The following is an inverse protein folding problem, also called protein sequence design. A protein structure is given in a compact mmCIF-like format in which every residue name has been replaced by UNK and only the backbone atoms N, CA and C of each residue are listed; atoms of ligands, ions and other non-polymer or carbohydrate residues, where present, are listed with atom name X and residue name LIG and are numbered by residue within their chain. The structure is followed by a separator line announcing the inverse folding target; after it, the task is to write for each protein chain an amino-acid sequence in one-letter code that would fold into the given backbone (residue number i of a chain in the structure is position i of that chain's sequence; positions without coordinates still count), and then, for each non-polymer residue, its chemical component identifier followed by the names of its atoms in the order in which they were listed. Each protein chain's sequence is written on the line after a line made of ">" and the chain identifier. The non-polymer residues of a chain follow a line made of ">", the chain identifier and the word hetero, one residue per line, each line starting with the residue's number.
data_IF_834665506360
#
_entry.id   IF_834665506360
#
_cell.length_a   1.000
_cell.length_b   1.000
_cell.length_c   1.000
_cell.angle_alpha   90.00
_cell.angle_beta   90.00
_cell.angle_gamma   90.00
#
_symmetry.space_group_name_H-M   'P 1'
#
loop_
_entity.id
_entity.type
_entity.pdbx_description
1 polymer ?
#
# COMPACT_ATOMS: atom_id res chain seq x y z
N UNK A 1 -26.58 -30.98 11.88
CA UNK A 1 -26.32 -30.48 10.44
C UNK A 1 -27.22 -31.45 9.50
N UNK A 2 -27.70 -32.83 9.74
CA UNK A 2 -28.20 -33.82 9.10
C UNK A 2 -29.74 -33.23 8.66
N UNK A 3 -30.16 -33.18 9.99
CA UNK A 3 -31.88 -33.25 10.02
C UNK A 3 -32.04 -32.15 9.59
N UNK A 4 -31.98 -31.04 9.51
CA UNK A 4 -32.74 -29.73 9.49
C UNK A 4 -32.07 -29.27 7.61
N UNK A 5 -30.92 -29.77 7.22
CA UNK A 5 -30.55 -30.10 5.85
C UNK A 5 -31.59 -30.84 4.98
N UNK A 6 -31.41 -32.45 5.47
CA UNK A 6 -32.44 -33.30 4.71
C UNK A 6 -34.10 -32.44 5.01
N UNK A 7 -34.37 -31.78 6.13
CA UNK A 7 -36.01 -31.35 5.77
C UNK A 7 -35.87 -30.16 4.66
N UNK A 8 -34.87 -29.28 4.48
CA UNK A 8 -34.98 -28.27 3.95
C UNK A 8 -34.78 -28.81 2.41
N UNK A 9 -33.91 -29.83 1.75
CA UNK A 9 -33.85 -30.37 0.68
C UNK A 9 -34.75 -31.24 -0.08
N UNK A 10 -35.55 -31.52 1.13
CA UNK A 10 -36.87 -32.74 0.91
C UNK A 10 -37.88 -31.71 0.64
N UNK A 11 -37.77 -30.17 0.54
CA UNK A 11 -38.73 -29.55 0.21
C UNK A 11 -39.58 -29.15 1.82
N UNK A 12 -39.27 -29.49 2.40
CA UNK A 12 -40.10 -29.09 4.18
C UNK A 12 -39.17 -27.75 4.57
N UNK A 13 -39.59 -26.68 3.76
CA UNK A 13 -39.05 -25.16 4.22
C UNK A 13 -40.07 -24.40 4.74
N UNK A 14 -40.63 -24.62 5.59
CA UNK A 14 -41.35 -23.56 6.80
C UNK A 14 -40.27 -23.08 7.60
N UNK A 15 -40.57 -21.86 7.80
CA UNK A 15 -39.77 -20.63 8.73
C UNK A 15 -38.89 -21.06 9.42
N UNK A 16 -39.36 -21.99 10.27
CA UNK A 16 -38.68 -22.50 11.43
C UNK A 16 -37.33 -23.40 11.21
N UNK A 17 -37.91 -24.56 10.19
CA UNK A 17 -36.91 -25.30 9.79
C UNK A 17 -35.44 -24.50 9.09
N UNK A 18 -35.61 -23.63 8.44
CA UNK A 18 -34.87 -22.69 7.61
C UNK A 18 -34.52 -21.40 8.65
N UNK A 19 -35.05 -20.87 9.48
CA UNK A 19 -34.20 -20.02 10.74
C UNK A 19 -33.22 -20.80 11.36
N UNK A 20 -33.64 -22.31 11.65
CA UNK A 20 -32.81 -23.03 12.73
C UNK A 20 -31.79 -23.90 11.79
N UNK A 21 -32.04 -24.24 10.68
CA UNK A 21 -30.68 -24.41 9.72
C UNK A 21 -30.11 -23.08 9.57
N UNK A 22 -30.49 -21.98 8.86
CA UNK A 22 -29.16 -20.94 9.43
C UNK A 22 -28.51 -20.22 10.81
N UNK A 23 -29.16 -20.81 11.81
CA UNK A 23 -28.40 -20.62 13.02
C UNK A 23 -27.30 -21.77 13.24
N UNK A 24 -27.69 -23.60 12.51
CA UNK A 24 -26.68 -24.25 12.88
C UNK A 24 -25.62 -23.87 11.66
N UNK A 25 -25.51 -22.76 10.55
CA UNK A 25 -24.69 -22.68 9.79
C UNK A 25 -23.50 -21.50 10.38
N UNK A 26 -24.45 -20.28 11.26
CA UNK A 26 -23.88 -19.88 11.94
C UNK A 26 -23.12 -20.30 12.77
N UNK A 27 -23.34 -21.38 13.74
CA UNK A 27 -22.44 -22.09 14.39
C UNK A 27 -21.10 -22.50 13.85
N UNK A 28 -21.69 -23.05 12.63
CA UNK A 28 -20.38 -23.58 11.91
C UNK A 28 -19.53 -22.72 11.10
N UNK A 29 -19.79 -21.42 11.40
CA UNK A 29 -18.94 -20.57 11.07
C UNK A 29 -19.11 -20.00 8.94
N UNK A 30 -20.18 -20.45 8.45
CA UNK A 30 -21.09 -20.66 7.19
C UNK A 30 -21.70 -19.60 7.15
N UNK A 31 -21.01 -18.13 7.68
CA UNK A 31 -21.68 -16.92 7.38
C UNK A 31 -22.97 -16.58 6.36
N UNK A 32 -22.49 -16.55 5.11
CA UNK A 32 -23.33 -16.33 3.58
C UNK A 32 -24.23 -17.13 3.54
N UNK A 33 -24.28 -18.74 4.07
CA UNK A 33 -25.21 -19.76 3.75
C UNK A 33 -26.52 -18.67 4.86
N UNK A 34 -25.96 -18.82 6.05
CA UNK A 34 -26.95 -18.73 7.33
C UNK A 34 -27.61 -17.21 6.96
N UNK A 35 -27.12 -16.26 6.34
CA UNK A 35 -27.10 -14.20 6.19
C UNK A 35 -28.34 -15.28 5.14
N UNK A 36 -28.04 -15.81 4.26
CA UNK A 36 -28.91 -16.36 2.49
C UNK A 36 -30.05 -16.98 3.25
N UNK A 37 -30.14 -17.67 3.72
CA UNK A 37 -31.56 -18.42 4.87
C UNK A 37 -32.38 -17.29 5.74
N UNK A 38 -31.66 -16.63 6.27
CA UNK A 38 -32.17 -15.48 7.45
C UNK A 38 -32.95 -15.07 6.42
N UNK A 39 -32.22 -14.26 5.04
CA UNK A 39 -32.90 -13.27 4.41
C UNK A 39 -34.15 -14.49 3.43
N UNK A 40 -34.01 -15.71 3.14
CA UNK A 40 -35.46 -16.47 2.96
C UNK A 40 -36.36 -16.44 3.88
N UNK A 41 -36.29 -16.65 5.07
CA UNK A 41 -37.36 -16.86 6.46
C UNK A 41 -37.70 -15.41 6.74
N UNK A 42 -37.10 -14.20 6.33
CA UNK A 42 -37.59 -12.58 6.79
C UNK A 42 -38.52 -12.38 5.27
N UNK A 43 -38.08 -12.97 4.26
CA UNK A 43 -38.95 -12.94 3.32
C UNK A 43 -40.20 -13.56 2.51
N UNK A 44 -40.19 -15.23 3.61
CA UNK A 44 -41.39 -15.81 3.52
C UNK A 44 -42.15 -15.62 4.66
N UNK A 45 -41.88 -14.62 5.81
CA UNK A 45 -42.85 -14.50 6.25
C UNK A 45 -43.01 -13.41 7.76
N UNK A 46 -44.10 -13.54 8.87
CA UNK A 46 -43.91 -12.61 9.72
C UNK A 46 -43.72 -12.51 10.91
N UNK A 47 -42.73 -13.92 10.82
CA UNK A 47 -42.06 -14.49 12.16
C UNK A 47 -40.44 -13.49 12.75
N UNK A 48 -41.17 -13.14 13.90
CA UNK A 48 -39.64 -12.59 14.67
C UNK A 48 -38.46 -12.87 15.14
N UNK A 49 -38.07 -14.41 14.73
CA UNK A 49 -37.27 -14.73 15.05
C UNK A 49 -35.45 -14.83 14.12
N UNK A 50 -36.08 -14.85 12.58
CA UNK A 50 -35.27 -14.45 11.92
C UNK A 50 -34.56 -13.20 11.77
N UNK A 51 -35.30 -11.81 11.82
CA UNK A 51 -34.98 -10.60 12.35
C UNK A 51 -33.89 -10.32 13.82
N UNK A 52 -34.17 -10.96 15.07
CA UNK A 52 -33.35 -11.03 15.72
C UNK A 52 -32.74 -12.60 15.63
N UNK A 53 -32.22 -13.40 14.91
CA UNK A 53 -30.96 -14.24 14.37
C UNK A 53 -30.36 -13.46 13.40
N UNK A 54 -31.11 -12.51 12.32
CA UNK A 54 -30.08 -11.47 11.53
C UNK A 54 -29.54 -10.27 12.44
N UNK A 55 -30.08 -10.23 13.58
CA UNK A 55 -29.62 -8.96 14.30
C UNK A 55 -28.11 -9.58 14.95
N UNK A 56 -28.13 -10.77 15.75
CA UNK A 56 -27.27 -11.73 16.18
C UNK A 56 -26.03 -11.62 15.40
N UNK A 57 -26.25 -12.23 14.09
CA UNK A 57 -25.28 -11.70 12.80
C UNK A 57 -24.47 -10.78 12.76
N UNK A 58 -25.17 -9.92 12.25
CA UNK A 58 -24.86 -8.09 12.56
C UNK A 58 -23.98 -8.30 13.87
N UNK A 59 -24.80 -8.45 15.15
CA UNK A 59 -23.29 -8.03 16.34
C UNK A 59 -22.05 -8.85 15.95
N UNK A 60 -22.66 -9.98 15.95
CA UNK A 60 -21.18 -10.81 15.81
C UNK A 60 -20.20 -9.89 14.69
N UNK A 61 -20.59 -9.52 13.22
CA UNK A 61 -20.18 -8.83 12.20
C UNK A 61 -19.48 -7.39 12.82
N UNK A 62 -19.77 -6.98 13.91
CA UNK A 62 -19.65 -5.48 14.19
C UNK A 62 -19.73 -4.58 13.71
N UNK A 63 -21.52 -4.78 13.13
CA UNK A 63 -22.28 -4.44 12.53
C UNK A 63 -24.12 -3.87 13.14
N UNK A 64 -23.52 -3.04 14.38
CA UNK A 64 -24.22 -2.41 15.33
C UNK A 64 -25.54 -1.72 14.59
N UNK A 65 -25.63 -0.81 14.21
CA UNK A 65 -26.51 0.19 12.98
C UNK A 65 -27.64 -1.23 12.53
N UNK A 66 -26.81 -1.76 11.89
CA UNK A 66 -27.95 -3.35 11.61
C UNK A 66 -28.52 -4.04 12.34
N UNK A 67 -27.48 -4.38 13.10
CA UNK A 67 -28.18 -5.07 14.17
C UNK A 67 -29.35 -4.39 15.17
N UNK A 68 -29.30 -3.16 15.13
CA UNK A 68 -30.45 -2.35 16.31
C UNK A 68 -31.86 -2.42 15.61
N UNK A 69 -31.33 -2.47 13.87
CA UNK A 69 -32.55 -2.59 13.05
C UNK A 69 -33.30 -3.36 13.28
N UNK A 70 -32.90 -4.57 12.95
CA UNK A 70 -33.27 -6.09 12.86
C UNK A 70 -34.14 -6.01 14.15
N UNK A 71 -33.16 -5.74 15.11
CA UNK A 71 -33.69 -6.30 16.58
C UNK A 71 -34.86 -5.26 16.94
N UNK A 72 -34.88 -4.09 16.25
CA UNK A 72 -36.09 -3.18 16.17
C UNK A 72 -37.66 -3.86 15.73
N UNK A 73 -36.96 -4.47 14.42
CA UNK A 73 -38.08 -5.29 13.82
C UNK A 73 -38.78 -6.60 13.87
N UNK A 74 -37.87 -7.30 14.67
CA UNK A 74 -38.33 -8.02 15.60
C UNK A 74 -39.19 -7.94 16.80
N UNK A 75 -38.83 -6.92 17.62
CA UNK A 75 -39.71 -6.30 18.29
C UNK A 75 -41.05 -6.26 18.27
N UNK A 76 -41.07 -5.92 17.11
CA UNK A 76 -42.36 -5.04 16.27
C UNK A 76 -42.91 -6.52 16.03
N UNK A 77 -42.60 -7.35 15.91
CA UNK A 77 -43.48 -8.97 15.43
C UNK A 77 -43.04 -9.46 16.83
N UNK A 78 -43.27 -8.84 18.28
CA UNK A 78 -43.09 -9.83 18.84
C UNK A 78 -42.38 -10.87 19.46
N UNK A 79 -41.08 -10.22 18.75
CA UNK A 79 -39.84 -11.41 19.34
C UNK A 79 -39.23 -10.55 19.91
N UNK A 80 -38.45 -11.04 21.11
CA UNK A 80 -37.35 -10.74 21.72
C UNK A 80 -36.46 -11.80 22.59
N UNK A 81 -35.31 -11.54 23.33
CA UNK A 81 -34.56 -12.24 23.47
C UNK A 81 -35.11 -13.13 25.28
N UNK A 82 -35.25 -14.10 25.47
CA UNK A 82 -35.72 -14.43 26.57
C UNK A 82 -34.90 -14.56 27.84
N UNK A 83 -33.72 -14.13 27.47
CA UNK A 83 -32.48 -13.07 28.36
C UNK A 83 -32.98 -12.37 29.36
N UNK A 84 -32.97 -12.05 30.69
CA UNK A 84 -32.87 -10.70 31.06
C UNK A 84 -32.03 -10.04 30.72
N UNK A 85 -31.13 -9.88 29.87
CA UNK A 85 -29.69 -9.39 29.88
C UNK A 85 -30.00 -8.57 28.44
N UNK A 86 -29.73 -7.10 28.34
CA UNK A 86 -30.40 -6.70 27.09
C UNK A 86 -29.23 -7.29 26.13
N UNK A 87 -29.51 -7.75 24.66
CA UNK A 87 -28.68 -8.36 24.14
C UNK A 87 -27.92 -7.22 23.11
N UNK A 88 -28.38 -6.09 23.04
CA UNK A 88 -28.12 -4.35 21.77
C UNK A 88 -27.29 -4.07 23.39
N UNK A 89 -26.32 -4.65 24.37
CA UNK A 89 -25.44 -3.35 24.83
C UNK A 89 -24.60 -2.48 23.74
N UNK A 90 -24.85 -1.66 22.96
CA UNK A 90 -24.13 -0.50 22.33
C UNK A 90 -23.40 0.24 23.42
N UNK A 91 -22.06 -0.83 23.39
CA UNK A 91 -21.13 0.09 24.15
C UNK A 91 -20.89 1.80 24.25
N UNK A 92 -20.79 2.33 25.62
CA UNK A 92 -20.57 3.76 25.60
C UNK A 92 -19.66 3.99 24.50
N UNK A 93 -18.97 5.49 24.86
CA UNK A 93 -18.57 5.90 24.08
C UNK A 93 -17.41 6.17 25.16
N UNK A 94 -17.53 5.79 26.70
CA UNK A 94 -16.32 5.61 27.12
C UNK A 94 -15.85 4.53 27.12
N UNK A 95 -16.43 3.32 26.95
CA UNK A 95 -16.11 1.90 26.89
C UNK A 95 -15.33 1.62 25.65
N UNK A 96 -15.66 2.59 24.52
CA UNK A 96 -15.10 2.91 22.86
C UNK A 96 -13.64 3.06 23.50
N UNK A 97 -12.96 4.01 23.97
CA UNK A 97 -11.85 4.93 24.34
C UNK A 97 -10.65 3.65 25.46
N UNK A 98 -11.12 2.95 26.17
CA UNK A 98 -10.78 1.91 27.41
C UNK A 98 -10.66 1.08 26.37
N UNK A 99 -11.49 0.41 25.14
CA UNK A 99 -11.12 -0.94 24.56
C UNK A 99 -9.96 -0.38 23.86
N UNK A 100 -9.99 0.75 22.66
CA UNK A 100 -8.65 1.42 22.37
C UNK A 100 -7.29 1.21 22.90
N UNK A 101 -7.64 1.82 23.69
CA UNK A 101 -6.67 2.41 24.91
C UNK A 101 -5.89 0.90 25.62
N UNK A 102 -6.35 0.10 25.74
CA UNK A 102 -6.24 -1.39 26.54
C UNK A 102 -5.78 -2.09 25.68
N UNK A 103 -6.52 -2.28 24.43
CA UNK A 103 -5.96 -3.22 23.01
C UNK A 103 -4.73 -2.84 22.81
N UNK A 104 -3.84 -3.98 23.01
CA UNK A 104 -2.39 -3.61 22.38
C UNK A 104 -2.29 -3.42 21.49
N UNK A 105 -1.86 -2.54 20.76
CA UNK A 105 -1.38 -1.92 19.28
C UNK A 105 -1.00 -3.15 18.80
N UNK A 106 -1.70 -3.68 17.96
CA UNK A 106 -1.42 -4.81 17.56
C UNK A 106 -1.03 -4.04 15.81
N UNK A 107 -0.16 -3.44 15.39
CA UNK A 107 0.62 -3.42 14.10
C UNK A 107 0.33 -4.00 13.38
N UNK A 108 -0.07 -5.25 13.36
CA UNK A 108 -0.56 -6.31 12.06
C UNK A 108 -2.08 -6.21 12.11
N UNK A 109 -2.97 -5.06 12.50
CA UNK A 109 -4.22 -4.97 12.16
C UNK A 109 -4.30 -3.94 11.10
N UNK A 110 -3.27 -2.61 10.89
CA UNK A 110 -3.52 -2.07 10.04
C UNK A 110 -3.04 -2.06 8.72
N UNK A 111 -2.05 -2.59 8.61
CA UNK A 111 -1.67 -3.10 7.18
C UNK A 111 -0.97 -5.03 7.69
N UNK A 112 -1.71 -5.59 5.83
CA UNK A 112 -1.44 -6.90 6.55
C UNK A 112 0.09 -7.14 6.55
N UNK A 113 0.89 -7.91 7.27
CA UNK A 113 2.65 -7.74 7.17
C UNK A 113 2.98 -8.31 5.87
N UNK A 114 2.34 -9.27 5.15
CA UNK A 114 2.57 -9.90 4.32
C UNK A 114 3.26 -8.80 2.91
N UNK A 115 2.67 -7.55 2.80
CA UNK A 115 2.42 -7.16 1.86
C UNK A 115 4.01 -5.85 2.53
N UNK A 116 4.64 -5.84 3.47
CA UNK A 116 5.40 -4.67 3.92
C UNK A 116 6.84 -5.67 3.70
N UNK A 117 6.85 -6.76 4.52
CA UNK A 117 7.68 -7.40 4.57
C UNK A 117 8.52 -7.64 2.89
N UNK A 118 7.80 -7.70 1.42
CA UNK A 118 8.64 -8.04 0.94
C UNK A 118 9.34 -6.31 0.26
N UNK A 119 8.62 -5.79 0.44
CA UNK A 119 9.37 -3.88 -0.11
C UNK A 119 10.65 -3.51 0.87
N UNK A 120 10.32 -3.95 2.20
CA UNK A 120 11.59 -3.56 3.10
C UNK A 120 12.74 -4.78 3.02
N UNK A 121 12.40 -5.97 2.66
CA UNK A 121 13.39 -7.05 2.38
C UNK A 121 14.04 -6.13 0.83
N UNK A 122 12.88 -5.85 -0.09
CA UNK A 122 13.79 -5.33 -1.36
C UNK A 122 14.13 -4.33 -0.94
N UNK A 123 14.03 -3.08 -0.17
CA UNK A 123 15.00 -2.34 0.35
C UNK A 123 16.00 -2.51 0.84
N UNK A 124 16.42 -3.53 1.57
CA UNK A 124 17.35 -3.88 2.45
C UNK A 124 18.42 -4.77 1.16
N UNK A 125 18.30 -5.26 0.33
CA UNK A 125 18.74 -6.25 -0.50
C UNK A 125 19.17 -5.08 -1.62
N UNK A 126 18.75 -3.64 -1.46
CA UNK A 126 19.01 -2.85 -2.58
C UNK A 126 20.69 -2.45 -1.58
N UNK A 127 20.88 -2.42 -0.09
CA UNK A 127 21.98 -1.52 0.24
C UNK A 127 23.09 -3.11 0.08
N UNK A 128 22.67 -4.06 -0.09
CA UNK A 128 23.94 -5.73 -0.58
C UNK A 128 24.74 -5.15 -1.49
N UNK A 129 26.06 -4.74 -1.07
CA UNK A 129 27.21 -4.52 -2.16
C UNK A 129 27.28 -5.61 -3.43
N UNK A 130 26.31 -5.65 -3.81
CA UNK A 130 26.38 -6.68 -5.15
C UNK A 130 27.47 -5.37 -6.46
N UNK A 131 28.31 -5.46 -6.55
CA UNK A 131 28.87 -5.00 -7.54
C UNK A 131 29.05 -5.78 -8.57
N UNK A 132 28.25 -5.79 -9.55
CA UNK A 132 28.06 -5.43 -10.90
C UNK A 132 28.90 -4.82 -11.35
N UNK A 133 29.86 -5.02 -12.16
CA UNK A 133 31.11 -4.28 -12.30
C UNK A 133 30.62 -3.89 -14.40
N UNK A 134 29.80 -2.69 -14.11
CA UNK A 134 29.65 -2.06 -15.48
C UNK A 134 30.53 -2.52 -16.58
N UNK A 135 29.91 -2.37 -18.07
CA UNK A 135 31.47 -2.59 -18.86
C UNK A 135 31.36 -0.64 -19.17
N UNK A 136 32.76 0.02 -19.13
CA UNK A 136 32.68 1.26 -19.20
C UNK A 136 32.70 1.63 -20.64
N UNK A 137 32.14 2.67 -21.26
CA UNK A 137 31.81 2.82 -22.63
C UNK A 137 32.59 4.62 -22.51
N UNK A 138 32.64 4.47 -23.88
CA UNK A 138 33.97 6.11 -23.86
C UNK A 138 33.18 7.24 -24.20
N UNK A 139 33.65 8.29 -23.42
CA UNK A 139 32.75 9.16 -23.73
C UNK A 139 32.42 10.07 -25.22
N UNK A 140 33.56 9.75 -25.78
CA UNK A 140 33.36 10.45 -27.33
C UNK A 140 32.99 9.56 -28.35
N UNK A 141 33.11 8.51 -28.25
CA UNK A 141 32.62 7.36 -29.62
C UNK A 141 31.67 6.28 -28.83
N UNK A 142 31.33 6.49 -27.57
CA UNK A 142 30.36 5.02 -27.51
C UNK A 142 30.87 3.96 -27.36
N UNK A 143 31.66 3.73 -27.57
CA UNK A 143 32.13 2.36 -28.01
C UNK A 143 32.32 1.63 -26.37
N UNK A 144 32.14 0.26 -25.93
CA UNK A 144 32.49 -0.54 -25.23
C UNK A 144 33.93 -0.46 -24.51
N UNK A 145 34.19 -0.46 -23.17
CA UNK A 145 35.57 -0.49 -23.39
C UNK A 145 35.83 -1.73 -22.23
N UNK A 146 36.69 -2.53 -22.22
CA UNK A 146 37.81 -2.99 -20.96
C UNK A 146 37.87 -2.16 -19.82
N UNK A 147 38.02 -2.64 -18.41
CA UNK A 147 38.79 -2.07 -17.34
C UNK A 147 40.20 -2.04 -18.12
N UNK A 148 41.01 -2.93 -18.59
CA UNK A 148 42.33 -2.55 -18.85
C UNK A 148 43.02 -1.46 -19.86
N UNK A 149 41.56 -1.10 -20.93
CA UNK A 149 42.00 -0.53 -21.88
C UNK A 149 41.12 1.00 -22.22
N UNK A 150 41.05 1.14 -20.96
CA UNK A 150 40.24 2.69 -20.34
C UNK A 150 41.29 3.43 -20.39
N UNK A 151 41.47 5.11 -20.95
CA UNK A 151 42.00 5.75 -20.25
C UNK A 151 41.27 6.96 -19.71
N UNK A 152 41.89 7.35 -18.33
CA UNK A 152 41.09 8.69 -18.05
C UNK A 152 41.86 9.99 -18.43
N UNK A 153 40.70 10.78 -18.46
CA UNK A 153 41.20 12.27 -18.26
C UNK A 153 40.42 13.34 -17.54
N UNK A 154 40.71 13.21 -16.41
CA UNK A 154 39.85 14.25 -15.27
C UNK A 154 38.69 12.90 -15.09
N UNK A 155 37.58 13.18 -15.77
CA UNK A 155 36.52 12.25 -14.79
C UNK A 155 35.95 11.53 -16.19
N UNK A 156 36.59 11.68 -17.17
CA UNK A 156 36.00 11.06 -18.37
C UNK A 156 36.71 10.06 -18.72
N UNK A 157 35.94 8.78 -19.11
CA UNK A 157 36.55 7.66 -19.62
C UNK A 157 36.66 7.34 -20.75
N UNK A 158 37.66 7.61 -21.47
CA UNK A 158 38.09 7.34 -23.24
C UNK A 158 38.77 5.93 -23.96
N UNK A 159 38.75 5.96 -24.87
CA UNK A 159 39.03 4.71 -25.40
C UNK A 159 40.39 5.30 -25.92
N UNK A 160 41.31 4.42 -26.06
CA UNK A 160 42.63 4.80 -26.32
C UNK A 160 42.58 5.51 -27.91
N UNK A 161 42.06 5.15 -28.73
CA UNK A 161 41.40 5.52 -30.47
C UNK A 161 41.78 7.24 -30.00
N UNK A 162 40.33 7.25 -29.21
CA UNK A 162 39.78 8.79 -29.02
C UNK A 162 40.70 9.65 -28.33
N UNK A 163 41.79 9.33 -27.45
CA UNK A 163 42.42 9.34 -26.29
C UNK A 163 43.59 9.54 -27.23
N UNK A 164 44.07 8.81 -28.06
CA UNK A 164 45.34 9.52 -29.03
C UNK A 164 44.62 10.48 -30.21
N UNK A 165 43.82 11.19 -30.25
CA UNK A 165 43.01 11.51 -31.60
C UNK A 165 43.49 13.00 -30.81
N UNK A 166 42.58 13.35 -29.31
CA UNK A 166 42.64 14.20 -28.58
C UNK A 166 44.33 14.78 -28.04
N UNK A 167 44.92 14.04 -27.86
CA UNK A 167 46.54 14.26 -27.37
C UNK A 167 47.11 14.65 -28.69
N UNK A 168 47.27 14.38 -29.85
CA UNK A 168 47.45 14.92 -31.40
C UNK A 168 47.00 16.10 -31.91
N UNK A 169 46.34 16.51 -31.18
CA UNK A 169 45.82 18.16 -31.28
C UNK A 169 47.46 18.76 -31.01
N UNK A 170 48.13 19.33 -31.83
CA UNK A 170 49.45 20.64 -31.52
C UNK A 170 49.08 21.67 -30.74
N UNK A 171 47.56 22.61 -30.73
CA UNK A 171 47.49 23.58 -29.89
C UNK A 171 46.27 23.13 -29.06
N UNK A 172 47.07 23.34 -27.73
CA UNK A 172 47.34 23.19 -26.10
C UNK A 172 45.62 24.32 -26.13
N UNK A 173 45.19 25.13 -26.88
CA UNK A 173 44.41 26.46 -26.29
C UNK A 173 42.93 25.10 -26.92
N UNK A 174 43.06 24.69 -28.58
CA UNK A 174 42.01 24.09 -28.64
C UNK A 174 41.66 22.77 -28.03
N UNK A 175 42.88 22.17 -27.42
CA UNK A 175 42.34 20.60 -26.65
C UNK A 175 41.62 20.93 -25.72
N UNK A 176 42.24 22.40 -24.69
CA UNK A 176 41.19 23.07 -23.83
C UNK A 176 40.14 23.03 -24.44
N UNK A 177 39.64 23.95 -25.00
CA UNK A 177 38.10 24.30 -25.69
C UNK A 177 37.21 23.33 -26.19
N UNK A 178 37.82 21.93 -26.56
CA UNK A 178 37.06 20.56 -27.23
C UNK A 178 36.65 19.73 -25.66
N UNK A 179 37.86 19.82 -24.59
CA UNK A 179 37.57 19.09 -23.05
C UNK A 179 36.40 19.54 -22.92
N UNK A 180 36.77 21.24 -22.68
CA UNK A 180 35.23 21.82 -21.83
C UNK A 180 34.15 21.77 -22.90
N UNK A 181 34.00 21.71 -23.87
CA UNK A 181 32.92 21.82 -24.93
C UNK A 181 32.12 20.50 -24.79
N UNK A 182 33.26 19.38 -24.89
CA UNK A 182 32.14 17.76 -24.86
C UNK A 182 31.85 17.85 -22.77
N UNK A 183 32.70 18.31 -22.45
CA UNK A 183 32.37 17.62 -20.43
C UNK A 183 31.02 18.79 -20.12
N UNK A 184 31.12 19.75 -21.12
CA UNK A 184 29.66 20.89 -20.60
C UNK A 184 28.46 20.13 -21.10
N UNK A 185 28.16 19.99 -22.15
CA UNK A 185 27.91 19.12 -23.30
C UNK A 185 26.34 17.59 -22.61
N UNK A 186 27.90 16.87 -22.54
CA UNK A 186 27.41 15.86 -21.40
C UNK A 186 26.70 16.23 -19.95
N UNK A 187 27.52 16.81 -19.16
CA UNK A 187 27.04 17.68 -17.88
C UNK A 187 25.86 18.15 -17.95
N UNK A 188 25.10 19.19 -18.84
CA UNK A 188 24.15 19.25 -19.35
C UNK A 188 22.72 18.28 -19.22
N UNK A 189 23.10 17.33 -20.45
CA UNK A 189 22.35 16.30 -20.95
C UNK A 189 22.08 15.28 -19.62
N UNK A 190 23.12 14.94 -19.11
CA UNK A 190 23.15 14.19 -17.59
C UNK A 190 21.67 15.43 -16.87
N UNK A 191 22.35 16.18 -16.32
CA UNK A 191 21.51 17.10 -15.36
C UNK A 191 20.06 17.06 -16.04
N UNK A 192 20.00 17.50 -17.39
CA UNK A 192 18.32 17.44 -18.14
C UNK A 192 18.16 15.94 -18.10
N UNK A 193 18.27 14.78 -18.34
CA UNK A 193 17.41 13.41 -18.00
C UNK A 193 17.63 13.54 -16.06
N UNK A 194 18.28 13.68 -15.38
CA UNK A 194 18.66 13.57 -13.86
C UNK A 194 17.10 14.79 -13.57
N UNK A 195 16.67 15.67 -13.90
CA UNK A 195 15.55 16.34 -13.47
C UNK A 195 14.34 15.67 -14.26
N UNK A 196 14.21 15.34 -15.19
CA UNK A 196 13.26 14.56 -16.12
C UNK A 196 12.94 13.09 -15.08
N UNK A 197 14.17 12.27 -14.96
CA UNK A 197 13.89 11.14 -14.03
C UNK A 197 13.07 11.17 -12.66
N UNK A 198 13.46 13.13 -12.13
CA UNK A 198 13.23 13.19 -10.84
C UNK A 198 11.63 13.76 -11.11
N UNK A 199 11.28 14.33 -11.81
CA UNK A 199 9.75 14.91 -12.17
C UNK A 199 8.99 13.30 -12.52
N UNK A 200 9.51 12.21 -12.65
CA UNK A 200 8.34 10.87 -12.55
C UNK A 200 8.68 10.33 -12.00
N UNK A 201 9.53 9.72 -10.71
CA UNK A 201 9.62 9.56 -9.71
C UNK A 201 11.02 10.24 -8.61
N UNK A 202 10.23 10.96 -8.01
CA UNK A 202 11.08 11.58 -6.70
C UNK A 202 11.68 10.91 -5.91
N UNK A 203 13.01 11.38 -5.77
CA UNK A 203 14.49 10.86 -5.33
C UNK A 203 15.25 10.04 -6.73
N UNK A 204 14.78 9.56 -8.06
CA UNK A 204 15.73 9.17 -8.72
C UNK A 204 16.57 9.49 -9.48
N UNK A 205 16.39 10.82 -9.76
CA UNK A 205 17.32 12.13 -10.05
C UNK A 205 18.72 12.02 -9.36
N UNK A 206 18.28 11.72 -7.64
CA UNK A 206 19.50 11.92 -6.57
C UNK A 206 20.25 10.35 -7.06
N UNK A 207 19.55 9.54 -7.49
CA UNK A 207 20.42 8.04 -7.35
C UNK A 207 21.58 8.46 -9.17
N UNK A 208 20.25 8.65 -10.20
CA UNK A 208 21.23 9.16 -11.27
C UNK A 208 22.62 10.28 -11.16
N UNK A 209 22.37 10.96 -10.31
CA UNK A 209 23.86 11.75 -9.95
C UNK A 209 24.66 11.01 -8.98
N UNK A 210 24.57 10.08 -8.53
CA UNK A 210 25.45 9.16 -7.88
C UNK A 210 25.41 9.49 -6.24
N UNK A 211 24.43 10.17 -5.40
CA UNK A 211 23.69 10.00 -4.29
C UNK A 211 22.74 9.11 -4.29
N UNK A 212 23.46 7.84 -4.25
CA UNK A 212 21.89 6.54 -4.42
C UNK A 212 21.43 6.64 -2.88
N UNK A 213 22.36 6.63 -1.31
CA UNK A 213 21.54 6.49 -0.38
C UNK A 213 20.73 7.51 -0.33
N UNK A 214 20.36 8.64 -0.20
CA UNK A 214 19.36 9.64 -0.06
C UNK A 214 18.69 9.72 -0.90
N UNK A 215 18.86 9.21 -2.55
CA UNK A 215 17.75 9.22 -3.64
C UNK A 215 16.97 8.14 -3.14
N UNK A 216 17.59 6.82 -2.83
CA UNK A 216 17.11 5.67 -2.48
C UNK A 216 15.95 5.99 -1.43
N UNK A 217 16.24 6.51 -0.19
CA UNK A 217 15.82 6.62 0.75
C UNK A 217 14.15 7.85 0.53
N UNK A 218 14.55 8.37 -0.33
CA UNK A 218 13.52 9.82 -0.85
C UNK A 218 12.17 8.83 -1.02
N UNK A 219 12.65 7.55 -2.33
CA UNK A 219 12.08 7.07 -3.75
C UNK A 219 11.14 5.99 -2.57
N UNK A 220 12.35 5.43 -1.16
CA UNK A 220 11.14 4.33 -0.66
C UNK A 220 9.93 4.92 -0.11
N UNK A 221 10.38 6.43 0.44
CA UNK A 221 9.19 7.35 1.31
C UNK A 221 8.04 7.17 0.37
N UNK A 222 8.13 8.13 -0.68
CA UNK A 222 7.30 8.43 -1.48
C UNK A 222 6.73 7.23 -2.29
N UNK A 223 7.07 5.98 -2.63
CA UNK A 223 6.83 4.69 -2.66
C UNK A 223 5.75 4.43 -1.43
N UNK A 224 6.08 4.50 -0.28
CA UNK A 224 5.24 3.83 0.67
C UNK A 224 4.01 4.87 1.00
N UNK A 225 4.40 6.10 0.22
CA UNK A 225 2.87 7.23 0.82
C UNK A 225 2.36 7.08 -0.82
N UNK A 226 2.83 6.50 -1.51
CA UNK A 226 1.89 6.23 -2.78
C UNK A 226 0.81 5.19 -1.91
N UNK A 227 1.31 4.00 -1.69
CA UNK A 227 0.18 2.50 -0.88
C UNK A 227 -0.86 2.69 -0.73
N UNK A 228 -1.37 3.73 0.21
CA UNK A 228 -2.75 3.94 1.24
C UNK A 228 -3.60 4.91 -0.42
N UNK A 229 -3.20 5.12 -1.75
CA UNK A 229 -3.94 5.82 -2.34
C UNK A 229 -3.69 5.05 -3.75
N UNK A 230 -3.40 3.91 -4.25
CA UNK A 230 -3.49 3.07 -4.95
C UNK A 230 -4.21 1.59 -4.54
N UNK A 231 -4.35 1.55 -2.96
CA UNK A 231 -4.59 0.24 -2.60
C UNK A 231 -5.08 0.58 -1.37
N UNK A 232 -6.12 1.42 -1.29
CA UNK A 232 -7.28 1.39 -0.13
C UNK A 232 -7.76 0.07 0.16
N UNK A 233 -7.70 -0.87 -0.25
CA UNK A 233 -8.29 -1.83 -0.26
C UNK A 233 -7.44 -3.32 0.58
N UNK A 234 -6.04 -2.88 0.58
CA UNK A 234 -5.28 -3.27 1.65
C UNK A 234 -5.28 -3.04 3.11
N UNK A 235 -5.47 -2.00 3.65
CA UNK A 235 -5.93 -1.18 4.80
C UNK A 235 -7.21 -2.11 5.03
N UNK A 236 -7.00 -3.25 6.01
CA UNK A 236 -8.22 -3.33 7.37
C UNK A 236 -9.30 -2.59 7.44
N UNK A 237 -10.47 -2.39 6.97
CA UNK A 237 -11.35 -1.62 7.42
C UNK A 237 -11.21 -1.84 8.87
N UNK A 238 -11.52 -1.02 9.53
CA UNK A 238 -11.46 -0.84 10.94
C UNK A 238 -13.23 -1.41 10.92
N UNK A 239 -13.14 -2.45 12.39
CA UNK A 239 -14.45 -2.91 12.61
C UNK A 239 -15.77 -2.18 12.47
N UNK A 240 -16.98 -2.06 12.19
CA UNK A 240 -17.61 -1.27 11.31
C UNK A 240 -17.84 -0.43 11.92
N UNK A 241 -17.72 -0.12 12.94
CA UNK A 241 -18.31 0.98 14.30
C UNK A 241 -18.25 2.39 13.95
N UNK A 242 -16.73 3.06 13.12
CA UNK A 242 -16.29 4.02 13.49
C UNK A 242 -17.03 4.44 11.72
N UNK A 243 -17.68 5.27 11.04
CA UNK A 243 -17.78 6.35 10.39
C UNK A 243 -16.85 6.88 9.55
N UNK A 244 -15.97 7.08 10.28
CA UNK A 244 -14.74 7.63 10.01
C UNK A 244 -13.74 6.81 9.10
N UNK A 245 -14.23 6.71 7.63
CA UNK A 245 -12.81 6.03 7.40
C UNK A 245 -12.17 6.79 6.80
N UNK A 246 -10.99 6.19 7.80
CA UNK A 246 -9.45 6.45 7.69
C UNK A 246 -9.04 6.73 6.61
N UNK A 247 -9.14 6.89 5.54
CA UNK A 247 -8.78 6.66 4.24
C UNK A 247 -8.71 7.96 3.85
N UNK A 248 -9.26 8.79 4.02
CA UNK A 248 -9.27 10.55 3.88
C UNK A 248 -7.79 10.79 4.63
N UNK A 249 -7.68 10.86 6.30
CA UNK A 249 -6.47 11.23 6.68
C UNK A 249 -5.01 10.34 6.36
N UNK A 250 -5.32 9.46 5.81
CA UNK A 250 -4.24 8.80 5.25
C UNK A 250 -4.12 8.84 4.10
N UNK A 251 -4.78 9.16 3.24
CA UNK A 251 -4.26 9.77 2.05
C UNK A 251 -4.10 11.47 2.30
N UNK A 252 -4.56 12.30 3.04
CA UNK A 252 -4.04 13.85 3.39
C UNK A 252 -2.40 13.88 3.45
N UNK A 253 -2.58 12.50 4.88
CA UNK A 253 -1.02 12.46 5.42
C UNK A 253 0.12 12.13 3.78
N UNK A 254 -0.33 10.87 3.36
CA UNK A 254 0.37 10.64 2.00
C UNK A 254 0.77 11.73 1.23
N UNK A 255 -0.15 12.41 0.47
CA UNK A 255 -0.18 13.75 -0.18
C UNK A 255 1.00 14.97 0.25
N UNK A 256 0.46 15.11 1.89
CA UNK A 256 1.88 15.86 2.58
C UNK A 256 2.83 15.67 2.51
N UNK A 257 3.10 13.99 3.07
CA UNK A 257 4.60 13.99 3.04
C UNK A 257 4.95 13.52 1.46
N UNK A 258 4.28 13.11 0.49
CA UNK A 258 4.77 12.81 -0.63
C UNK A 258 4.93 14.32 -1.32
N UNK A 259 4.42 14.96 -1.01
CA UNK A 259 4.55 16.66 -1.57
C UNK A 259 5.93 17.31 -1.11
N UNK A 260 5.96 16.95 0.08
CA UNK A 260 7.25 17.64 0.96
C UNK A 260 8.55 16.78 0.64
N UNK A 261 9.04 15.74 0.22
CA UNK A 261 9.47 14.49 0.07
C UNK A 261 9.81 14.68 -1.82
N UNK A 262 8.47 15.48 -2.40
CA UNK A 262 9.06 16.06 -4.25
C UNK A 262 9.65 17.18 -3.95
N UNK A 263 9.13 18.34 -2.66
CA UNK A 263 10.23 19.66 -2.88
C UNK A 263 11.51 19.64 -2.41
N UNK A 264 11.47 18.77 -1.43
CA UNK A 264 13.00 17.90 -0.90
C UNK A 264 13.84 17.24 -2.03
N UNK A 265 13.46 16.41 -2.83
CA UNK A 265 14.29 16.21 -3.68
C UNK A 265 14.92 17.28 -4.91
N UNK A 266 13.89 17.78 -5.74
CA UNK A 266 14.53 19.15 -6.36
C UNK A 266 15.20 20.01 -5.57
N UNK A 267 14.90 20.43 -4.52
CA UNK A 267 16.22 21.41 -3.33
C UNK A 267 17.64 20.35 -3.29
N UNK A 268 17.63 19.49 -3.12
CA UNK A 268 18.73 18.22 -2.74
C UNK A 268 19.48 18.14 -3.91
N UNK A 269 18.69 18.59 -5.45
CA UNK A 269 19.72 18.57 -6.63
C UNK A 269 20.02 19.95 -7.44
N UNK A 270 19.50 20.78 -6.51
CA UNK A 270 19.78 21.84 -6.75
C UNK A 270 20.86 22.28 -6.30
N UNK A 271 20.98 21.73 -4.77
CA UNK A 271 22.30 21.83 -4.05
C UNK A 271 23.36 20.94 -4.57
N UNK A 272 23.28 20.19 -5.67
CA UNK A 272 24.38 19.08 -6.25
C UNK A 272 24.89 19.86 -7.44
N UNK A 273 24.42 21.16 -8.14
CA UNK A 273 24.74 21.58 -8.84
C UNK A 273 25.63 22.72 -8.74
N UNK A 274 25.66 23.38 -7.29
CA UNK A 274 26.60 24.65 -6.76
C UNK A 274 27.96 24.24 -6.70
N UNK A 275 28.34 22.58 -6.18
CA UNK A 275 29.61 22.44 -6.14
C UNK A 275 30.25 21.51 -7.37
#
# INVERSE_FOLDING_TARGET
>A
MSLYEEMYYTGHRDIAVVNNLANIYLIYDEEVKAETLYNYAMRAGSRGEPFFNMGLLRLRNLEYSESSRFMAEARRRDYSSASNEPVDIMPTTDDYYEVILSEPLQFFGIINPVYVFPFVIIFVLTFLPFRFRSPFYCATCGRAICQKCQEQIEDEVMCKECFAKLKSTENVEMEALLKHSVGSRMRRYKSMIAYFVNLVIPGAGLIYLGRNFVGLVVVFIVMLSYVPLFFSRLFIKPAGWVSLSLIPLFALVALVVGSLMYVYSFLAMRGSHGD
#
